data_IF_803166182855
#
_entry.id   IF_803166182855
#
_cell.length_a   1.000
_cell.length_b   1.000
_cell.length_c   1.000
_cell.angle_alpha   90.00
_cell.angle_beta   90.00
_cell.angle_gamma   90.00
#
_symmetry.space_group_name_H-M   'P 1'
#
loop_
_entity.id
_entity.type
_entity.pdbx_description
1 polymer ?
#
# COMPACT_ATOMS: atom_id res chain seq x y z
N UNK A 1 5.24 -8.03 -13.31
CA UNK A 1 4.73 -7.48 -11.96
C UNK A 1 5.44 -6.01 -11.74
N UNK A 2 4.20 -5.12 -11.09
CA UNK A 2 4.50 -3.64 -10.95
C UNK A 2 5.26 -3.49 -9.65
N UNK A 3 6.35 -2.85 -9.27
CA UNK A 3 7.35 -2.65 -7.99
C UNK A 3 6.56 -1.09 -7.68
N UNK A 4 6.21 -0.89 -6.33
CA UNK A 4 6.16 0.36 -5.67
C UNK A 4 7.90 0.98 -5.36
N UNK A 5 8.45 1.71 -6.30
CA UNK A 5 9.96 1.79 -5.40
C UNK A 5 10.49 2.94 -6.00
N UNK A 6 11.33 3.73 -5.11
CA UNK A 6 11.79 4.90 -6.05
C UNK A 6 12.90 4.35 -7.43
N UNK A 7 12.81 5.03 -8.07
CA UNK A 7 12.85 5.36 -9.59
C UNK A 7 12.37 4.23 -11.00
N UNK A 8 11.04 3.20 -9.99
CA UNK A 8 10.39 2.47 -11.01
C UNK A 8 9.87 3.74 -11.95
N UNK A 9 9.88 3.53 -12.79
CA UNK A 9 8.86 5.02 -13.75
C UNK A 9 8.00 3.91 -14.95
N UNK A 10 7.63 2.42 -14.80
CA UNK A 10 6.63 1.74 -15.30
C UNK A 10 5.40 2.49 -15.09
N UNK A 11 4.31 2.48 -16.09
CA UNK A 11 3.15 3.21 -16.01
C UNK A 11 2.61 2.41 -15.73
N UNK A 12 1.36 2.62 -14.56
CA UNK A 12 0.16 1.70 -13.77
C UNK A 12 -1.17 1.45 -15.02
N UNK A 13 -1.25 0.25 -15.35
CA UNK A 13 -2.33 0.06 -16.13
C UNK A 13 -3.33 -0.73 -14.90
N UNK A 14 -4.55 -0.36 -15.89
CA UNK A 14 -6.30 -1.07 -15.23
C UNK A 14 -6.11 -2.28 -15.35
N UNK A 15 -6.05 -2.97 -13.55
CA UNK A 15 -6.38 -4.34 -13.58
C UNK A 15 -5.01 -4.44 -12.76
N UNK A 16 -4.38 -4.27 -13.00
CA UNK A 16 -3.03 -4.10 -11.54
C UNK A 16 -3.37 -4.30 -10.46
N UNK A 17 -2.92 -5.22 -9.48
CA UNK A 17 -2.82 -5.02 -8.02
C UNK A 17 -1.29 -4.57 -7.10
N UNK A 18 -1.42 -3.72 -6.85
CA UNK A 18 -0.25 -3.05 -5.88
C UNK A 18 -0.67 -3.04 -4.57
N UNK A 19 0.78 -3.29 -3.44
CA UNK A 19 0.22 -3.00 -2.32
C UNK A 19 1.14 -1.68 -1.92
N UNK A 20 0.35 -0.79 -0.68
CA UNK A 20 0.52 0.38 -0.82
C UNK A 20 1.24 0.26 0.87
N UNK A 21 1.89 -0.04 1.31
CA UNK A 21 2.53 -0.39 2.62
C UNK A 21 3.60 0.62 3.26
N UNK A 22 3.52 1.82 3.13
CA UNK A 22 4.93 2.50 4.11
C UNK A 22 4.96 2.04 5.51
N UNK A 23 6.32 2.10 5.97
CA UNK A 23 6.50 1.49 7.38
C UNK A 23 7.07 2.95 7.51
N UNK A 24 7.11 2.96 9.34
CA UNK A 24 8.33 3.91 10.27
C UNK A 24 8.50 2.81 11.15
N UNK A 25 10.08 2.68 11.50
CA UNK A 25 10.92 1.71 12.14
C UNK A 25 11.75 2.88 12.95
N UNK A 26 11.32 2.82 14.27
CA UNK A 26 12.53 3.02 15.50
C UNK A 26 12.89 2.00 16.14
N UNK A 27 14.49 1.83 15.57
CA UNK A 27 15.57 1.00 16.45
C UNK A 27 14.96 0.60 18.10
N UNK A 28 15.25 -0.68 18.43
CA UNK A 28 15.14 -0.75 19.90
C UNK A 28 13.92 -0.57 19.72
N UNK A 29 12.73 0.43 19.68
CA UNK A 29 11.06 0.41 20.18
C UNK A 29 10.11 0.01 19.04
N UNK A 30 9.55 0.79 18.74
CA UNK A 30 8.28 0.65 17.81
C UNK A 30 8.36 0.83 16.48
N UNK A 31 7.82 -0.24 16.00
CA UNK A 31 7.08 -0.03 14.39
C UNK A 31 5.93 -0.61 14.05
N UNK A 32 5.51 1.04 12.89
CA UNK A 32 4.03 0.71 11.87
C UNK A 32 4.28 0.31 10.52
N UNK A 33 3.62 -0.45 10.05
CA UNK A 33 3.40 -0.59 8.93
C UNK A 33 1.60 -0.28 8.74
N UNK A 34 1.19 0.26 7.84
CA UNK A 34 -0.34 -0.09 7.69
C UNK A 34 -0.01 -0.04 5.68
N UNK A 35 -0.78 -1.54 5.62
CA UNK A 35 -0.81 -2.24 4.50
C UNK A 35 -2.15 -2.34 3.28
N UNK A 36 -1.74 -2.01 2.51
CA UNK A 36 -3.32 -2.09 1.38
C UNK A 36 -3.49 -2.48 -0.12
N UNK A 37 -4.03 -3.61 -0.45
CA UNK A 37 -4.13 -4.29 -1.43
C UNK A 37 -5.00 -3.02 -2.70
N UNK A 38 -4.14 -2.40 -3.64
CA UNK A 38 -4.65 -1.43 -4.42
C UNK A 38 -4.96 -1.88 -5.70
N UNK A 39 -6.68 -2.07 -6.63
CA UNK A 39 -6.73 -2.42 -7.97
C UNK A 39 -6.66 -1.01 -8.86
N UNK A 40 -5.67 -1.15 -9.46
CA UNK A 40 -5.45 0.10 -10.40
C UNK A 40 -6.99 -0.14 -11.58
N UNK A 41 -8.02 1.16 -11.86
CA UNK A 41 -8.77 1.33 -12.45
C UNK A 41 -8.79 2.05 -13.80
N UNK A 42 -9.36 2.03 -15.04
CA UNK A 42 -8.81 2.83 -16.05
C UNK A 42 -9.22 4.70 -15.51
N UNK A 43 -9.67 4.48 -14.31
CA UNK A 43 -9.99 6.24 -13.56
C UNK A 43 -9.54 6.58 -12.37
N UNK A 44 -8.44 5.63 -11.86
CA UNK A 44 -8.42 5.62 -10.20
C UNK A 44 -7.14 4.65 -10.27
N UNK A 45 -8.24 4.00 -8.90
CA UNK A 45 -7.86 2.71 -7.88
C UNK A 45 -8.65 2.85 -6.83
N UNK A 46 -9.01 1.67 -6.65
CA UNK A 46 -10.07 1.09 -5.85
C UNK A 46 -8.78 0.21 -4.44
N UNK A 47 -9.61 0.27 -3.25
CA UNK A 47 -9.10 -0.56 -2.17
C UNK A 47 -9.45 -1.72 -1.95
N UNK A 48 -8.83 -2.97 -2.52
CA UNK A 48 -9.64 -4.49 -1.70
C UNK A 48 -9.54 -4.14 0.12
N UNK A 49 -8.54 -4.05 0.68
CA UNK A 49 -8.34 -4.21 2.33
C UNK A 49 -9.61 -3.12 2.84
N UNK A 50 -10.30 -3.64 3.60
CA UNK A 50 -11.77 -3.27 4.50
C UNK A 50 -11.26 -2.86 5.75
N UNK A 51 -10.17 -3.61 6.46
CA UNK A 51 -9.85 -3.10 7.49
C UNK A 51 -9.28 -1.93 7.80
N UNK A 52 -10.12 -1.33 9.32
CA UNK A 52 -10.30 -0.10 10.07
C UNK A 52 -7.77 0.51 9.55
N UNK A 53 -7.77 1.71 9.13
CA UNK A 53 -6.30 2.04 9.33
C UNK A 53 -6.18 2.60 11.01
N UNK A 54 -7.34 2.77 11.41
CA UNK A 54 -6.56 3.39 12.44
C UNK A 54 -6.12 2.31 13.75
N UNK A 55 -5.41 2.96 14.85
CA UNK A 55 -4.99 1.61 15.54
C UNK A 55 -5.89 1.68 16.49
N UNK A 56 -6.01 0.38 16.56
CA UNK A 56 -6.88 -0.59 17.57
C UNK A 56 -6.27 -1.02 18.66
N UNK A 57 -6.43 -0.95 19.95
CA UNK A 57 -5.89 -1.28 21.16
C UNK A 57 -7.18 -2.78 21.39
N UNK A 58 -6.29 -3.61 21.83
CA UNK A 58 -6.93 -4.88 22.41
C UNK A 58 -6.71 -5.25 23.86
#
# INVERSE_FOLDING_TARGET
>A
DPYVMRNNQEVLEAGMVITIEPGLYKQGSLGVRIEDNILITDSGCESLTSFSRDLTVI
#
